data_IF_657161311586
#
_entry.id   IF_657161311586
#
_cell.length_a   1.000
_cell.length_b   1.000
_cell.length_c   1.000
_cell.angle_alpha   90.00
_cell.angle_beta   90.00
_cell.angle_gamma   90.00
#
_symmetry.space_group_name_H-M   'P 1'
#
loop_
_entity.id
_entity.type
_entity.pdbx_description
1 polymer ?
#
# COMPACT_ATOMS: atom_id res chain seq x y z
N UNK A 1 -39.71 -3.95 54.21
CA UNK A 1 -40.19 -5.07 54.79
C UNK A 1 -40.93 -5.88 53.84
N UNK A 2 -40.94 -7.13 53.58
CA UNK A 2 -41.26 -8.24 52.52
C UNK A 2 -42.46 -8.77 53.34
N UNK A 3 -43.15 -9.31 52.34
CA UNK A 3 -44.67 -10.02 52.31
C UNK A 3 -45.50 -10.43 51.50
N UNK A 4 -44.95 -11.67 50.91
CA UNK A 4 -45.33 -12.86 50.73
C UNK A 4 -46.46 -12.55 49.96
N UNK A 5 -46.52 -13.51 48.54
CA UNK A 5 -47.50 -13.84 47.68
C UNK A 5 -48.04 -15.28 48.93
N UNK A 6 -49.66 -15.56 47.64
CA UNK A 6 -49.65 -17.07 47.52
C UNK A 6 -50.27 -17.07 46.21
N UNK A 7 -49.32 -18.14 45.44
CA UNK A 7 -49.62 -19.51 45.18
C UNK A 7 -51.36 -20.26 44.59
N UNK A 8 -51.38 -20.42 43.36
CA UNK A 8 -52.07 -21.30 42.57
C UNK A 8 -51.74 -21.45 41.51
N UNK A 9 -51.65 -22.20 40.36
CA UNK A 9 -51.97 -23.62 40.88
C UNK A 9 -51.50 -24.46 39.33
N UNK A 10 -51.47 -25.66 39.75
CA UNK A 10 -50.58 -26.55 38.76
C UNK A 10 -51.04 -26.66 37.02
N UNK A 11 -50.37 -26.54 36.57
CA UNK A 11 -50.94 -27.34 34.73
C UNK A 11 -49.49 -27.54 34.08
N UNK A 12 -48.97 -29.01 34.15
CA UNK A 12 -47.98 -30.00 33.30
C UNK A 12 -48.87 -29.87 31.80
N UNK A 13 -48.31 -29.79 30.59
CA UNK A 13 -48.62 -30.36 29.45
C UNK A 13 -46.98 -30.32 28.68
N UNK A 14 -47.05 -31.79 27.77
CA UNK A 14 -46.13 -31.79 27.40
C UNK A 14 -46.38 -32.00 25.88
N UNK A 15 -44.85 -31.42 25.64
CA UNK A 15 -44.33 -31.37 23.77
C UNK A 15 -45.50 -30.90 22.65
N UNK A 16 -44.88 -30.87 21.84
CA UNK A 16 -43.08 -30.96 20.70
C UNK A 16 -42.75 -30.00 19.88
N UNK A 17 -41.89 -29.78 19.60
CA UNK A 17 -40.85 -29.61 17.91
C UNK A 17 -41.95 -28.96 17.25
N UNK A 18 -41.74 -27.98 16.62
CA UNK A 18 -41.67 -27.60 14.62
C UNK A 18 -41.14 -25.86 14.87
N UNK A 19 -40.47 -25.84 13.98
CA UNK A 19 -40.67 -24.77 12.98
C UNK A 19 -40.06 -23.24 13.33
N UNK A 20 -39.24 -23.33 13.36
CA UNK A 20 -38.38 -21.93 12.49
C UNK A 20 -37.39 -21.61 11.39
N UNK A 21 -37.88 -22.23 10.46
CA UNK A 21 -37.23 -21.82 9.41
C UNK A 21 -37.28 -20.39 8.92
N UNK A 22 -36.89 -19.31 9.63
CA UNK A 22 -36.76 -18.21 9.08
C UNK A 22 -35.59 -17.94 7.82
N UNK A 23 -35.80 -17.38 6.21
CA UNK A 23 -34.97 -17.09 5.33
C UNK A 23 -34.22 -15.85 6.17
N UNK A 24 -32.37 -16.30 6.15
CA UNK A 24 -31.77 -15.79 6.41
C UNK A 24 -31.47 -14.92 5.45
N UNK A 25 -31.71 -13.58 5.28
CA UNK A 25 -31.46 -12.40 4.20
C UNK A 25 -30.14 -12.45 3.84
N UNK A 26 -29.99 -12.48 2.64
CA UNK A 26 -28.23 -12.64 1.71
C UNK A 26 -27.85 -11.41 3.07
N UNK A 27 -26.79 -11.98 3.54
CA UNK A 27 -25.73 -11.01 4.29
C UNK A 27 -25.47 -10.17 3.46
N UNK A 28 -25.54 -8.99 3.72
CA UNK A 28 -25.08 -7.80 2.47
C UNK A 28 -23.72 -8.40 2.10
N UNK A 29 -23.22 -8.56 1.07
CA UNK A 29 -21.70 -8.84 0.58
C UNK A 29 -20.93 -7.51 0.66
N UNK A 30 -20.00 -8.17 1.31
CA UNK A 30 -19.04 -6.94 1.97
C UNK A 30 -18.69 -6.12 0.48
N UNK A 31 -18.63 -4.75 0.46
CA UNK A 31 -18.14 -3.90 -0.66
C UNK A 31 -17.31 -4.54 -1.44
N UNK A 32 -17.77 -4.72 -2.89
CA UNK A 32 -16.81 -5.59 -3.60
C UNK A 32 -15.30 -4.91 -3.68
N UNK A 33 -14.05 -4.87 -3.02
CA UNK A 33 -13.02 -4.65 -3.43
C UNK A 33 -12.42 -4.12 -4.45
N UNK A 34 -11.88 -3.35 -5.09
CA UNK A 34 -11.32 -3.12 -6.06
C UNK A 34 -10.75 -3.98 -6.50
N UNK A 35 -10.92 -5.04 -7.80
CA UNK A 35 -9.53 -5.92 -7.68
C UNK A 35 -8.21 -5.61 -7.98
N UNK A 36 -7.35 -4.19 -8.22
CA UNK A 36 -6.22 -3.02 -8.00
C UNK A 36 -5.92 -3.21 -6.65
N UNK A 37 -6.64 -3.48 -5.47
CA UNK A 37 -6.76 -2.77 -4.60
C UNK A 37 -5.93 -4.20 -3.21
N UNK A 38 -4.81 -4.05 -2.88
CA UNK A 38 -4.30 -4.92 -2.10
C UNK A 38 -3.25 -3.71 -0.76
N UNK A 39 -3.55 -4.78 0.24
CA UNK A 39 -2.71 -4.08 1.77
C UNK A 39 -1.25 -4.04 1.35
N UNK A 40 -1.27 -2.77 2.02
CA UNK A 40 0.19 -2.74 2.03
C UNK A 40 0.53 -3.33 3.15
N UNK A 41 1.59 -4.40 3.67
CA UNK A 41 2.50 -5.40 4.47
C UNK A 41 3.60 -4.80 4.21
N UNK A 42 4.55 -3.87 5.40
CA UNK A 42 5.56 -3.62 5.76
C UNK A 42 6.40 -4.57 5.89
N UNK A 43 7.86 -4.48 5.36
CA UNK A 43 8.93 -5.78 5.66
C UNK A 43 9.33 -5.68 7.14
N UNK A 44 9.18 -6.42 7.72
CA UNK A 44 9.47 -6.62 9.15
C UNK A 44 10.91 -6.78 9.07
N UNK A 45 11.31 -5.57 10.01
CA UNK A 45 12.92 -5.68 10.17
C UNK A 45 13.44 -6.48 11.02
N UNK A 46 13.86 -8.03 10.45
CA UNK A 46 15.06 -9.08 10.99
C UNK A 46 16.18 -8.18 11.58
N UNK A 47 17.06 -8.41 12.60
CA UNK A 47 18.63 -8.09 13.04
C UNK A 47 18.88 -9.24 12.51
N UNK A 48 19.96 -9.36 11.24
CA UNK A 48 20.01 -10.52 10.84
C UNK A 48 21.68 -10.68 10.63
N UNK A 49 22.29 -9.13 11.07
CA UNK A 49 24.13 -9.26 11.66
C UNK A 49 24.06 -7.93 12.17
N UNK A 50 25.43 -7.65 12.24
CA UNK A 50 25.97 -6.48 13.02
C UNK A 50 26.48 -5.45 11.97
N UNK A 51 26.77 -4.13 12.31
CA UNK A 51 27.15 -3.12 11.43
C UNK A 51 28.55 -3.32 10.72
N UNK A 52 29.38 -4.53 11.42
CA UNK A 52 30.67 -4.66 10.29
C UNK A 52 30.13 -5.29 8.96
N UNK A 53 29.40 -6.21 9.08
CA UNK A 53 29.12 -5.97 7.22
C UNK A 53 28.63 -4.99 6.41
N UNK A 54 28.02 -4.16 6.60
CA UNK A 54 27.83 -2.71 5.99
C UNK A 54 29.51 -2.04 5.78
N UNK A 55 30.16 -2.04 7.15
CA UNK A 55 31.65 -1.34 7.20
C UNK A 55 32.52 -2.01 6.07
N UNK A 56 32.39 -3.62 5.81
CA UNK A 56 32.87 -4.29 4.43
C UNK A 56 32.47 -4.62 3.35
N UNK A 57 31.08 -3.45 3.49
CA UNK A 57 30.57 -4.07 2.18
C UNK A 57 31.06 -4.02 0.74
N UNK A 58 32.16 -3.75 0.88
CA UNK A 58 33.06 -3.94 -0.62
C UNK A 58 33.44 -5.22 -0.52
N UNK A 59 33.63 -6.26 0.11
CA UNK A 59 34.10 -7.32 0.21
C UNK A 59 32.90 -8.22 -0.40
N UNK A 60 33.20 -9.01 -1.10
CA UNK A 60 31.99 -9.58 -1.88
C UNK A 60 31.17 -10.72 -1.08
N UNK A 61 31.41 -11.44 0.24
CA UNK A 61 31.20 -12.05 1.07
C UNK A 61 29.94 -11.26 1.68
N UNK A 62 29.96 -9.94 2.26
CA UNK A 62 29.50 -9.17 2.94
C UNK A 62 28.55 -8.28 1.88
N UNK A 63 28.59 -8.26 0.50
CA UNK A 63 27.97 -7.70 -0.55
C UNK A 63 27.14 -8.72 -1.09
N UNK A 64 27.18 -9.48 -0.80
CA UNK A 64 26.80 -10.79 -0.76
C UNK A 64 25.05 -11.22 0.14
N UNK A 65 25.48 -11.24 1.47
CA UNK A 65 24.37 -11.03 2.29
C UNK A 65 23.88 -9.48 1.88
N UNK A 66 24.27 -8.55 2.27
CA UNK A 66 23.85 -7.36 1.64
C UNK A 66 22.28 -7.17 0.92
N UNK A 67 23.32 -7.81 -0.45
CA UNK A 67 22.15 -8.34 -1.78
C UNK A 67 20.96 -9.29 -1.15
N UNK A 68 20.84 -10.28 -0.33
CA UNK A 68 19.72 -10.96 0.24
C UNK A 68 18.97 -10.13 0.80
N UNK A 69 19.24 -8.98 1.12
CA UNK A 69 18.08 -8.62 2.29
C UNK A 69 17.76 -7.21 1.31
N UNK A 70 18.13 -6.83 0.00
CA UNK A 70 17.65 -6.21 -0.84
C UNK A 70 16.68 -7.18 -1.87
N UNK A 71 17.24 -8.00 -2.42
CA UNK A 71 16.03 -8.99 -3.00
C UNK A 71 14.46 -8.91 -1.66
N UNK A 72 15.30 -9.62 -0.47
CA UNK A 72 13.93 -9.79 0.13
C UNK A 72 13.13 -8.44 0.73
N UNK A 73 13.44 -7.32 0.49
CA UNK A 73 12.84 -5.79 0.73
C UNK A 73 11.81 -5.80 -0.28
N UNK A 74 12.45 -6.23 -1.48
CA UNK A 74 12.21 -5.30 -2.80
C UNK A 74 10.70 -6.68 -3.15
N UNK A 75 10.97 -7.93 -2.56
CA UNK A 75 9.73 -9.18 -3.26
C UNK A 75 8.76 -8.72 -1.94
N UNK A 76 8.93 -7.82 -0.82
CA UNK A 76 8.18 -7.74 0.29
C UNK A 76 7.53 -6.05 -0.15
N UNK A 77 7.89 -5.49 -0.62
CA UNK A 77 7.48 -3.78 -0.51
C UNK A 77 7.64 -3.29 -2.30
N UNK A 78 7.97 -4.05 -2.86
CA UNK A 78 8.12 -3.68 -4.14
C UNK A 78 6.95 -2.96 -4.71
N UNK A 79 6.70 -2.06 -5.85
CA UNK A 79 8.20 -1.04 -6.10
C UNK A 79 8.36 -0.27 -4.67
N UNK A 80 9.95 -0.24 -3.97
CA UNK A 80 10.14 0.55 -2.95
C UNK A 80 11.38 1.77 -3.29
N UNK A 81 11.15 2.75 -2.77
CA UNK A 81 12.03 4.24 -2.21
C UNK A 81 13.29 3.71 -2.20
N UNK A 82 14.52 4.40 -3.07
CA UNK A 82 15.72 3.91 -2.70
C UNK A 82 16.26 4.54 -1.37
N UNK A 83 15.25 5.56 -0.86
CA UNK A 83 16.01 5.60 0.83
C UNK A 83 15.33 4.73 1.87
N UNK A 84 13.82 4.48 1.19
CA UNK A 84 13.66 3.48 2.55
C UNK A 84 14.12 1.96 2.30
N UNK A 85 14.26 1.46 1.47
CA UNK A 85 15.30 0.33 0.98
C UNK A 85 16.41 0.47 1.85
N UNK A 86 17.35 1.73 1.62
CA UNK A 86 18.75 1.79 2.35
C UNK A 86 18.17 1.61 3.92
N UNK A 87 17.27 2.08 4.69
CA UNK A 87 17.24 2.41 5.71
C UNK A 87 16.58 0.73 6.58
N UNK A 88 15.88 0.15 5.70
CA UNK A 88 15.27 -1.29 6.22
C UNK A 88 16.62 -2.07 6.07
N UNK A 89 17.58 -2.09 5.00
CA UNK A 89 18.89 -2.91 4.66
C UNK A 89 19.92 -2.37 6.30
N UNK A 90 19.74 -0.91 6.50
CA UNK A 90 20.48 -0.46 7.40
C UNK A 90 20.33 -0.86 8.76
N UNK A 91 19.10 -0.94 9.37
CA UNK A 91 18.00 -1.86 10.54
C UNK A 91 18.48 -3.15 10.64
N UNK A 92 18.64 -3.96 9.48
CA UNK A 92 18.21 -5.30 9.58
C UNK A 92 20.52 -5.64 10.19
N UNK A 93 21.08 -4.77 9.90
CA UNK A 93 22.26 -4.86 10.25
C UNK A 93 22.43 -3.93 11.57
N UNK A 94 21.55 -3.71 12.50
CA UNK A 94 21.41 -3.16 13.71
C UNK A 94 21.91 -1.35 13.82
N UNK A 95 21.78 -0.76 12.52
CA UNK A 95 22.23 0.43 11.99
C UNK A 95 20.83 1.29 12.17
N UNK A 96 21.07 2.58 13.16
CA UNK A 96 19.51 2.90 13.53
C UNK A 96 19.93 4.45 12.77
N UNK A 97 20.72 5.33 12.75
CA UNK A 97 21.21 6.44 12.27
C UNK A 97 21.94 6.45 10.78
N UNK A 98 21.36 6.69 9.45
CA UNK A 98 22.02 6.10 7.88
C UNK A 98 22.89 7.02 7.75
N UNK A 99 23.61 7.27 7.55
CA UNK A 99 24.33 8.47 6.52
C UNK A 99 23.84 8.77 5.42
N UNK A 100 23.68 9.79 4.65
CA UNK A 100 24.24 9.74 3.17
C UNK A 100 24.80 9.20 2.38
N UNK A 101 26.12 9.24 2.74
CA UNK A 101 27.30 8.37 2.09
C UNK A 101 26.98 6.34 2.60
N UNK A 102 26.16 5.98 3.66
CA UNK A 102 26.24 4.83 3.68
C UNK A 102 25.00 4.45 2.85
N UNK A 103 23.68 5.42 3.04
CA UNK A 103 22.52 4.76 1.98
C UNK A 103 23.25 4.81 0.41
N UNK A 104 24.33 5.53 -0.22
CA UNK A 104 24.92 5.56 -1.67
C UNK A 104 25.41 4.16 -1.70
N UNK A 105 26.08 3.51 -0.35
CA UNK A 105 26.81 2.51 -0.68
C UNK A 105 25.72 1.31 -0.60
N UNK A 106 25.05 1.53 0.09
CA UNK A 106 23.82 -0.12 0.07
C UNK A 106 23.11 0.40 -1.17
N UNK A 107 22.92 1.39 -1.66
CA UNK A 107 22.11 1.68 -2.92
C UNK A 107 23.17 0.94 -4.36
N UNK A 108 24.40 1.44 -4.09
CA UNK A 108 25.47 0.68 -5.11
C UNK A 108 25.66 -0.56 -5.44
N UNK A 109 25.04 -1.57 -3.80
CA UNK A 109 25.13 -3.15 -4.27
C UNK A 109 23.54 -3.60 -5.01
N UNK A 110 22.84 -2.91 -5.16
CA UNK A 110 21.22 -3.15 -5.43
C UNK A 110 21.19 -3.96 -7.15
N UNK A 111 20.71 -4.82 -7.47
CA UNK A 111 21.53 -5.34 -8.49
C UNK A 111 20.81 -4.96 -9.64
N UNK A 112 20.97 -4.47 -11.34
CA UNK A 112 20.67 -3.57 -11.70
C UNK A 112 18.99 -3.92 -12.42
N UNK A 113 18.76 -5.65 -12.10
CA UNK A 113 17.42 -5.83 -13.06
C UNK A 113 16.50 -5.20 -11.85
N UNK A 114 16.64 -5.02 -10.72
CA UNK A 114 15.60 -4.25 -9.82
C UNK A 114 15.25 -2.51 -10.55
N UNK A 115 16.12 -2.18 -11.18
CA UNK A 115 16.47 -0.37 -11.57
C UNK A 115 15.02 -0.28 -12.48
N UNK A 116 14.71 0.61 -12.90
CA UNK A 116 14.13 0.68 -13.85
C UNK A 116 14.11 2.46 -14.65
N UNK A 117 14.38 2.63 -16.20
CA UNK A 117 14.76 3.62 -16.62
C UNK A 117 13.61 4.73 -16.91
N UNK A 118 12.39 4.24 -16.40
CA UNK A 118 11.18 5.20 -16.73
C UNK A 118 10.81 5.35 -15.16
N UNK A 119 11.41 4.55 -13.61
CA UNK A 119 11.11 4.92 -13.33
C UNK A 119 12.83 4.74 -12.12
N UNK A 120 13.87 6.03 -11.96
CA UNK A 120 14.50 5.93 -11.14
C UNK A 120 14.34 5.90 -9.59
N UNK A 121 13.28 6.48 -9.42
CA UNK A 121 13.13 6.85 -7.71
C UNK A 121 12.78 5.76 -6.81
N UNK A 122 12.14 4.65 -7.67
CA UNK A 122 12.08 3.22 -6.89
C UNK A 122 12.96 2.27 -7.70
N UNK A 123 12.74 0.88 -6.59
CA UNK A 123 13.49 -0.47 -7.07
C UNK A 123 11.98 -1.29 -7.05
N UNK A 124 11.91 -2.38 -8.52
CA UNK A 124 11.01 -2.64 -8.98
C UNK A 124 11.35 -3.98 -9.02
N UNK A 125 10.32 -4.78 -8.31
CA UNK A 125 10.51 -6.78 -8.41
C UNK A 125 11.40 -6.92 -10.21
N UNK A 126 11.35 -8.05 -10.06
CA UNK A 126 11.47 -9.18 -11.50
C UNK A 126 10.42 -9.01 -11.83
N UNK A 127 10.60 -8.74 -13.84
CA UNK A 127 9.43 -8.63 -13.84
C UNK A 127 8.27 -8.24 -13.63
N UNK A 128 7.98 -6.89 -12.99
CA UNK A 128 7.41 -5.90 -12.69
C UNK A 128 8.10 -4.69 -13.53
N UNK A 129 6.99 -4.21 -14.43
CA UNK A 129 7.45 -2.81 -15.20
C UNK A 129 6.16 -1.98 -14.57
N UNK A 130 6.80 -0.41 -14.35
CA UNK A 130 6.02 0.83 -14.48
C UNK A 130 4.83 0.60 -15.29
N UNK A 131 4.92 0.44 -16.25
CA UNK A 131 3.97 0.54 -17.58
C UNK A 131 2.75 -0.27 -17.45
N UNK A 132 3.04 -1.62 -16.97
CA UNK A 132 2.03 -2.47 -16.79
C UNK A 132 1.38 -2.96 -15.54
N UNK A 133 2.06 -2.65 -14.98
CA UNK A 133 1.29 -2.32 -13.09
C UNK A 133 0.29 -1.16 -12.30
N UNK A 134 -0.61 -1.92 -12.16
CA UNK A 134 -1.85 -1.26 -12.03
C UNK A 134 -2.22 -1.17 -10.37
N UNK A 135 -1.90 -1.75 -9.43
CA UNK A 135 -1.84 -1.98 -7.79
C UNK A 135 -1.46 -0.59 -7.71
N UNK A 136 -2.52 -1.34 -6.85
CA UNK A 136 -2.36 0.18 -5.23
C UNK A 136 -2.47 -0.39 -4.15
N UNK A 137 -1.40 -0.33 -3.52
CA UNK A 137 -1.82 -0.76 -1.70
C UNK A 137 -2.01 0.57 -0.80
N UNK A 138 -2.99 -0.22 -0.02
CA UNK A 138 -3.83 0.60 0.35
C UNK A 138 -3.62 0.78 2.19
N UNK A 139 -3.84 1.90 2.66
CA UNK A 139 -3.02 1.52 4.45
C UNK A 139 -4.35 1.88 5.16
N UNK A 140 -4.67 1.91 6.22
CA UNK A 140 -5.73 2.38 7.24
C UNK A 140 -5.01 3.89 7.28
N UNK A 141 -6.54 4.56 7.36
CA UNK A 141 -6.26 6.37 7.83
C UNK A 141 -5.18 6.28 8.49
N UNK A 142 -4.28 7.49 8.71
CA UNK A 142 -3.52 7.71 9.18
C UNK A 142 -2.11 6.80 9.33
N UNK A 143 -2.35 5.70 8.58
CA UNK A 143 -1.22 4.55 8.82
C UNK A 143 -0.56 4.49 7.26
N UNK A 144 -1.03 5.60 6.26
CA UNK A 144 -0.10 5.93 5.15
C UNK A 144 1.33 5.51 5.52
N UNK A 145 1.75 5.13 4.61
CA UNK A 145 3.46 5.62 4.04
C UNK A 145 3.74 7.18 3.40
N UNK A 146 4.96 7.87 4.12
CA UNK A 146 4.75 9.28 3.62
C UNK A 146 4.89 9.24 1.55
N UNK A 147 4.62 10.33 1.45
CA UNK A 147 4.33 10.20 0.22
C UNK A 147 5.26 10.07 -1.11
N UNK A 148 6.32 10.53 -0.39
CA UNK A 148 8.13 10.58 -1.30
C UNK A 148 8.04 8.92 -1.61
N UNK A 149 7.72 7.87 -0.27
CA UNK A 149 7.90 6.32 -0.72
C UNK A 149 6.96 5.85 -1.12
N UNK A 150 6.02 6.58 -2.42
CA UNK A 150 4.95 5.93 -2.74
C UNK A 150 5.35 6.31 -4.07
N UNK A 151 5.31 5.40 -5.25
CA UNK A 151 5.76 6.04 -6.91
C UNK A 151 4.59 6.06 -7.20
N UNK A 152 5.07 7.61 -8.44
CA UNK A 152 3.89 8.13 -9.03
C UNK A 152 3.00 7.06 -9.44
N UNK A 153 3.32 6.12 -10.17
CA UNK A 153 2.75 5.22 -10.85
C UNK A 153 1.82 4.50 -9.79
N UNK A 154 1.70 4.41 -8.64
CA UNK A 154 1.02 3.77 -7.84
C UNK A 154 0.02 4.92 -6.87
N UNK A 155 0.41 6.10 -7.25
CA UNK A 155 -0.28 7.48 -6.54
C UNK A 155 -1.39 7.89 -8.19
N UNK A 156 -0.77 7.60 -9.96
CA UNK A 156 -1.96 7.56 -10.51
C UNK A 156 -2.64 6.17 -10.67
N UNK A 157 -2.57 5.24 -10.06
CA UNK A 157 -3.33 3.71 -10.26
C UNK A 157 -4.17 4.63 -9.16
N UNK A 158 -3.87 5.23 -7.99
CA UNK A 158 -4.96 4.86 -7.37
C UNK A 158 -5.84 5.70 -7.42
N UNK A 159 -5.92 7.20 -8.81
CA UNK A 159 -6.71 8.03 -9.18
C UNK A 159 -7.36 7.47 -10.06
N UNK A 160 -6.79 6.28 -10.72
CA UNK A 160 -7.21 5.51 -11.67
C UNK A 160 -8.67 5.10 -11.10
N UNK A 161 -8.17 4.32 -9.77
CA UNK A 161 -9.01 3.47 -9.30
C UNK A 161 -10.47 4.45 -8.82
N UNK A 162 -9.75 5.81 -8.45
CA UNK A 162 -10.98 6.27 -7.94
C UNK A 162 -11.52 7.06 -9.09
N UNK A 163 -11.53 7.49 -10.16
CA UNK A 163 -11.97 7.72 -11.46
C UNK A 163 -13.28 6.83 -11.89
N UNK A 164 -12.60 5.36 -11.58
CA UNK A 164 -13.40 3.99 -12.07
C UNK A 164 -14.52 3.60 -11.13
N UNK A 165 -14.37 4.19 -9.71
CA UNK A 165 -15.52 4.14 -8.96
C UNK A 165 -16.95 4.82 -9.48
N UNK A 166 -16.38 6.26 -9.60
CA UNK A 166 -17.36 7.35 -9.64
C UNK A 166 -17.40 7.41 -10.82
N UNK A 167 -17.18 7.01 -11.88
CA UNK A 167 -17.50 7.24 -13.82
C UNK A 167 -16.75 8.16 -13.85
N UNK A 168 -16.00 8.96 -13.46
CA UNK A 168 -15.07 10.10 -13.25
C UNK A 168 -15.25 11.25 -12.78
N UNK A 169 -13.82 11.68 -12.04
CA UNK A 169 -14.35 12.84 -10.74
C UNK A 169 -13.25 14.25 -11.72
N UNK A 170 -13.71 15.43 -11.00
CA UNK A 170 -12.98 16.46 -10.77
C UNK A 170 -11.41 16.44 -10.45
N UNK A 171 -10.92 16.74 -10.67
CA UNK A 171 -9.30 16.65 -10.23
C UNK A 171 -9.14 16.86 -8.18
N UNK A 172 -9.95 17.96 -7.76
CA UNK A 172 -9.81 17.42 -6.70
C UNK A 172 -10.58 16.62 -5.81
N UNK A 173 -11.61 16.46 -6.42
CA UNK A 173 -12.07 14.72 -5.68
C UNK A 173 -11.29 13.58 -6.08
N UNK A 174 -10.74 13.75 -7.18
CA UNK A 174 -9.53 12.54 -7.91
C UNK A 174 -8.50 12.18 -6.65
N UNK A 175 -7.92 13.65 -6.55
CA UNK A 175 -6.71 13.60 -5.36
C UNK A 175 -7.09 12.85 -4.14
N UNK A 176 -8.24 13.97 -3.56
CA UNK A 176 -8.96 13.50 -1.83
C UNK A 176 -9.08 12.11 -2.12
N UNK A 177 -9.41 11.28 -3.29
CA UNK A 177 -9.92 9.67 -2.89
C UNK A 177 -8.48 9.23 -2.64
N UNK A 178 -8.04 9.69 -4.39
CA UNK A 178 -6.28 8.83 -4.09
C UNK A 178 -5.97 8.85 -2.73
N UNK A 179 -5.87 9.90 -1.99
CA UNK A 179 -4.94 10.34 -0.99
C UNK A 179 -5.85 9.47 0.52
N UNK A 180 -6.92 9.05 0.58
CA UNK A 180 -7.95 7.97 1.00
C UNK A 180 -7.58 6.50 1.30
N UNK A 181 -7.13 5.96 -0.02
CA UNK A 181 -6.68 4.74 -0.56
C UNK A 181 -5.49 4.45 0.08
N UNK A 182 -4.55 5.72 0.16
CA UNK A 182 -3.52 5.74 0.07
C UNK A 182 -3.03 5.65 2.00
N UNK A 183 -4.37 5.98 2.44
CA UNK A 183 -4.05 6.29 3.97
C UNK A 183 -3.94 7.82 4.75
N UNK A 184 -3.55 8.22 3.74
CA UNK A 184 -3.35 9.90 4.05
C UNK A 184 -4.09 10.95 4.58
N UNK A 185 -3.86 11.39 5.60
CA UNK A 185 -5.19 12.63 6.27
C UNK A 185 -4.75 14.13 5.88
N UNK A 186 -4.20 14.24 5.31
CA UNK A 186 -3.63 15.67 5.02
C UNK A 186 -3.09 16.20 3.80
N UNK A 187 -3.29 17.02 3.22
CA UNK A 187 -3.18 17.33 2.10
C UNK A 187 -1.81 19.05 2.09
N UNK A 188 -1.04 18.61 2.43
CA UNK A 188 0.05 19.10 2.18
C UNK A 188 0.66 19.38 0.97
N UNK A 189 1.82 20.92 0.95
CA UNK A 189 2.35 21.44 -0.10
C UNK A 189 3.15 19.90 -0.84
N UNK A 190 3.89 19.36 0.11
CA UNK A 190 4.81 18.14 -0.66
C UNK A 190 3.33 16.92 -0.99
N UNK A 191 2.51 17.15 -0.76
CA UNK A 191 1.69 15.66 -1.17
C UNK A 191 0.68 16.43 -2.42
N UNK A 192 0.75 17.32 -2.35
CA UNK A 192 -0.19 18.11 -3.61
C UNK A 192 1.15 17.96 -4.82
N UNK A 193 2.02 18.73 -4.43
CA UNK A 193 3.26 18.38 -5.58
C UNK A 193 3.20 17.02 -6.01
N UNK A 194 3.24 16.42 -5.01
CA UNK A 194 3.39 14.86 -6.11
C UNK A 194 2.35 13.88 -6.54
N UNK A 195 1.10 14.72 -5.60
CA UNK A 195 -0.24 14.35 -6.72
C UNK A 195 -0.08 14.81 -8.20
N UNK A 196 0.26 16.31 -7.80
CA UNK A 196 -0.03 16.62 -9.69
C UNK A 196 0.78 16.31 -10.17
N UNK A 197 2.36 15.61 -10.10
CA UNK A 197 3.19 14.97 -10.93
C UNK A 197 2.94 13.49 -11.07
N UNK A 198 2.20 12.88 -10.33
CA UNK A 198 1.49 11.35 -10.38
C UNK A 198 0.36 11.80 -11.45
N UNK A 199 -0.51 12.53 -11.54
CA UNK A 199 -2.00 12.89 -12.37
C UNK A 199 -0.80 13.58 -13.68
N UNK A 200 -0.26 14.21 -13.77
CA UNK A 200 0.66 14.21 -15.15
C UNK A 200 0.97 13.14 -15.96
N UNK A 201 1.92 12.62 -14.91
CA UNK A 201 2.77 10.97 -15.35
C UNK A 201 0.96 9.89 -16.33
N UNK A 202 0.17 10.30 -15.19
CA UNK A 202 -1.26 8.95 -15.69
C UNK A 202 -1.76 9.89 -17.07
N UNK A 203 -1.74 10.90 -16.83
CA UNK A 203 -2.23 11.18 -18.45
C UNK A 203 -0.95 11.14 -19.43
N UNK A 204 -0.03 11.20 -19.34
CA UNK A 204 0.96 11.18 -20.38
C UNK A 204 1.30 9.83 -20.73
N UNK A 205 1.06 8.89 -20.08
CA UNK A 205 0.74 7.28 -20.40
C UNK A 205 -0.55 6.37 -20.72
N UNK A 206 -2.06 8.05 -20.59
CA UNK A 206 -2.84 7.18 -21.21
C UNK A 206 -3.31 6.60 -19.71
N UNK A 207 -2.87 6.22 -18.75
CA UNK A 207 -3.67 5.67 -17.45
C UNK A 207 -5.05 6.62 -17.37
N UNK A 208 -4.93 8.02 -17.13
CA UNK A 208 -6.19 8.77 -17.63
C UNK A 208 -6.07 9.67 -17.85
N UNK A 209 -7.76 10.23 -18.81
CA UNK A 209 -7.45 10.89 -19.70
C UNK A 209 -8.79 12.45 -18.97
N UNK A 210 -8.27 13.49 -19.55
CA UNK A 210 -9.30 14.37 -19.55
C UNK A 210 -10.39 15.03 -20.04
N UNK A 211 -11.19 15.04 -19.95
CA UNK A 211 -12.38 15.26 -20.78
C UNK A 211 -12.17 16.94 -21.29
N UNK A 212 -12.97 17.25 -22.12
CA UNK A 212 -13.30 18.47 -22.22
C UNK A 212 -14.30 19.29 -21.44
N UNK A 213 -14.63 18.56 -20.57
CA UNK A 213 -15.65 19.02 -19.32
C UNK A 213 -14.74 19.49 -18.34
N UNK A 214 -13.54 18.99 -18.04
CA UNK A 214 -12.60 19.27 -16.94
C UNK A 214 -12.86 17.89 -16.38
N UNK A 215 -13.48 17.02 -16.32
CA UNK A 215 -13.60 15.84 -15.70
C UNK A 215 -12.48 14.93 -16.07
N UNK A 216 -12.11 14.01 -15.29
CA UNK A 216 -11.12 13.17 -15.57
C UNK A 216 -11.69 11.44 -15.85
N UNK A 217 -11.51 10.38 -16.71
CA UNK A 217 -12.09 9.37 -16.92
C UNK A 217 -10.58 8.33 -17.09
N UNK A 218 -10.85 6.96 -16.69
CA UNK A 218 -10.23 6.09 -16.89
C UNK A 218 -9.65 5.91 -18.44
N UNK A 219 -8.45 5.92 -18.84
CA UNK A 219 -8.08 5.68 -20.09
C UNK A 219 -7.59 4.36 -21.04
N UNK A 220 -7.57 4.19 -21.81
CA UNK A 220 -7.28 2.95 -22.58
C UNK A 220 -5.81 1.99 -22.62
N UNK A 221 -5.30 2.49 -22.09
CA UNK A 221 -3.82 2.04 -21.66
C UNK A 221 -4.15 0.44 -21.14
#
# INVERSE_FOLDING_TARGET
>A
MAGVAPRGGNGFFWAPWASGGGPGGPRGGAPRRHAHLTDFSPWNSVVIGSISVLDEIHTSYNRAHVVKIVESIIDAEGPVHRDRLAKLVAGAFSLGKVSESRKRAIQQVVPAEYSRADDREFYWPNGVHPGTWRTVRTSNRGEGRPIGEISLVEIGNAMRVAAEQTGGSAVDDLKREAMNLLGMTRMGSAVTLRLDQALERALAVGVLRQQPSGIFVVGSA
#
